data_IF_922938626144
#
_entry.id   IF_922938626144
#
_cell.length_a   1.000
_cell.length_b   1.000
_cell.length_c   1.000
_cell.angle_alpha   90.00
_cell.angle_beta   90.00
_cell.angle_gamma   90.00
#
_symmetry.space_group_name_H-M   'P 1'
#
loop_
_entity.id
_entity.type
_entity.pdbx_description
1 polymer ?
#
# COMPACT_ATOMS: atom_id res chain seq x y z
N UNK A 1 1.37 11.27 26.11
CA UNK A 1 0.88 10.17 26.29
C UNK A 1 0.64 9.84 24.34
N UNK A 2 1.70 9.33 23.83
CA UNK A 2 1.32 8.77 22.18
C UNK A 2 0.22 7.97 22.11
N UNK A 3 -1.14 8.18 21.84
CA UNK A 3 -2.35 6.94 21.50
C UNK A 3 -1.80 6.00 20.81
N UNK A 4 -2.43 4.82 21.28
CA UNK A 4 -1.88 3.50 20.35
C UNK A 4 -2.57 3.54 19.46
N UNK A 5 -2.01 3.16 17.85
CA UNK A 5 -2.60 3.03 16.88
C UNK A 5 -2.96 1.70 16.62
N UNK A 6 -4.66 1.50 16.23
CA UNK A 6 -4.16 0.27 16.13
C UNK A 6 -5.38 -0.07 14.73
N UNK A 7 -4.87 -1.00 13.64
CA UNK A 7 -5.37 -1.42 12.72
C UNK A 7 -5.80 -3.00 12.57
N UNK A 8 -7.08 -2.99 12.40
CA UNK A 8 -8.14 -4.21 11.97
C UNK A 8 -8.09 -4.63 10.48
N UNK A 9 -8.36 -5.42 10.08
CA UNK A 9 -8.55 -6.08 8.73
C UNK A 9 -9.68 -7.46 8.82
N UNK A 10 -10.74 -6.63 8.12
CA UNK A 10 -12.13 -8.08 7.98
C UNK A 10 -11.65 -8.31 6.55
N UNK A 11 -11.97 -9.54 5.90
CA UNK A 11 -13.07 -10.00 4.49
C UNK A 11 -14.06 -9.61 4.58
N UNK A 12 -14.69 -8.71 3.59
CA UNK A 12 -15.76 -8.50 3.32
C UNK A 12 -16.09 -8.68 1.84
N UNK A 13 -17.47 -9.22 1.28
CA UNK A 13 -18.30 -9.42 0.23
C UNK A 13 -18.60 -7.68 -0.56
N UNK A 14 -18.42 -7.67 -1.69
CA UNK A 14 -18.38 -6.50 -2.43
C UNK A 14 -19.87 -5.54 -1.96
N UNK A 15 -20.70 -6.47 -2.01
CA UNK A 15 -22.30 -5.73 -1.75
C UNK A 15 -21.96 -5.38 -0.16
N UNK A 16 -21.45 -5.94 0.86
CA UNK A 16 -20.92 -5.60 2.36
C UNK A 16 -20.57 -3.80 1.93
N UNK A 17 -19.71 -4.01 1.37
CA UNK A 17 -18.63 -2.87 1.21
C UNK A 17 -19.56 -1.99 0.88
N UNK A 18 -20.72 -1.57 -0.16
CA UNK A 18 -21.06 -0.69 -0.32
C UNK A 18 -21.76 0.04 0.57
N UNK A 19 -22.53 -0.99 1.08
CA UNK A 19 -23.54 -0.73 2.87
C UNK A 19 -22.92 -0.42 3.62
N UNK A 20 -21.28 -0.39 3.60
CA UNK A 20 -20.70 0.15 4.80
C UNK A 20 -20.56 1.65 3.84
N UNK A 21 -20.07 1.56 3.48
CA UNK A 21 -19.66 3.09 2.67
C UNK A 21 -20.92 4.05 2.62
N UNK A 22 -22.08 3.48 2.28
CA UNK A 22 -23.42 4.45 2.67
C UNK A 22 -23.43 4.57 4.30
N UNK A 23 -23.14 3.83 4.95
CA UNK A 23 -23.52 4.04 6.63
C UNK A 23 -21.93 5.06 6.76
N UNK A 24 -20.87 4.88 6.78
CA UNK A 24 -20.16 5.80 7.11
C UNK A 24 -19.78 7.43 6.62
N UNK A 25 -19.74 7.29 5.30
CA UNK A 25 -19.82 8.75 4.94
C UNK A 25 -20.73 9.75 6.07
N UNK A 26 -21.32 10.02 6.67
CA UNK A 26 -22.54 10.53 7.37
C UNK A 26 -21.16 10.96 8.77
N UNK A 27 -20.07 10.37 8.70
CA UNK A 27 -19.15 10.30 10.05
C UNK A 27 -17.85 10.78 9.75
N UNK A 28 -17.25 10.41 8.35
CA UNK A 28 -16.10 10.91 7.67
C UNK A 28 -15.76 11.71 6.50
N UNK A 29 -15.17 12.55 6.04
CA UNK A 29 -14.86 13.21 5.01
C UNK A 29 -14.42 12.34 3.89
N UNK A 30 -14.90 12.71 2.39
CA UNK A 30 -14.33 11.85 1.68
C UNK A 30 -12.46 12.03 1.34
N UNK A 31 -12.12 11.30 0.75
CA UNK A 31 -10.56 11.55 0.35
C UNK A 31 -10.84 12.18 -0.81
N UNK A 32 -9.55 13.26 -0.72
CA UNK A 32 -9.69 14.60 -1.56
C UNK A 32 -9.13 13.90 -3.23
N UNK A 33 -8.38 13.03 -3.41
CA UNK A 33 -8.00 12.48 -4.42
C UNK A 33 -9.09 11.55 -4.93
N UNK A 34 -10.10 10.80 -4.27
CA UNK A 34 -11.10 10.25 -4.69
C UNK A 34 -12.25 10.91 -5.22
N UNK A 35 -12.12 12.58 -4.48
CA UNK A 35 -13.59 13.05 -4.74
C UNK A 35 -13.60 13.45 -6.31
N UNK A 36 -12.17 13.65 -6.90
CA UNK A 36 -12.01 14.12 -8.20
C UNK A 36 -12.25 13.53 -9.09
N UNK A 37 -12.18 12.12 -8.68
CA UNK A 37 -12.38 10.51 -9.73
C UNK A 37 -13.60 10.09 -9.55
N UNK A 38 -13.99 9.67 -10.90
CA UNK A 38 -15.34 8.60 -11.44
C UNK A 38 -15.37 7.66 -10.17
N UNK A 39 -16.85 7.39 -9.63
CA UNK A 39 -17.37 6.13 -8.47
C UNK A 39 -16.48 6.65 -7.20
N UNK A 40 -16.13 7.68 -6.65
CA UNK A 40 -15.03 8.21 -5.63
C UNK A 40 -13.96 6.79 -5.32
N UNK A 41 -13.23 6.98 -6.50
CA UNK A 41 -12.23 5.48 -5.97
C UNK A 41 -11.15 6.09 -7.41
N UNK A 42 -10.09 5.50 -7.14
CA UNK A 42 -8.97 5.52 -7.78
C UNK A 42 -8.22 4.33 -7.61
N UNK A 43 -7.67 3.65 -8.96
CA UNK A 43 -6.52 2.56 -8.60
C UNK A 43 -5.44 2.72 -8.38
N UNK A 44 -4.90 1.09 -7.49
CA UNK A 44 -4.10 1.25 -6.38
C UNK A 44 -3.08 0.11 -7.04
N UNK A 45 -1.89 0.34 -7.43
CA UNK A 45 -1.29 -0.88 -8.24
C UNK A 45 -0.11 -0.84 -7.37
N UNK A 46 0.61 -2.22 -7.11
CA UNK A 46 1.20 -2.60 -6.47
C UNK A 46 2.33 -3.76 -6.80
N UNK A 47 3.72 -3.67 -7.38
CA UNK A 47 4.23 -4.43 -8.01
C UNK A 47 5.24 -4.81 -6.97
N UNK A 48 5.32 -5.79 -6.06
CA UNK A 48 6.60 -6.62 -5.13
C UNK A 48 7.49 -7.13 -5.95
N UNK A 49 8.33 -6.41 -5.08
CA UNK A 49 9.96 -6.92 -5.15
C UNK A 49 10.19 -8.38 -4.26
N UNK A 50 10.73 -9.27 -5.05
CA UNK A 50 12.13 -10.68 -4.22
C UNK A 50 12.61 -11.35 -5.00
N UNK A 51 13.78 -11.72 -4.46
CA UNK A 51 14.48 -12.54 -4.92
C UNK A 51 14.33 -13.73 -5.60
N UNK A 52 14.57 -14.29 -6.76
CA UNK A 52 14.54 -15.34 -7.16
C UNK A 52 14.13 -17.03 -6.33
N UNK A 53 14.90 -16.77 -5.57
CA UNK A 53 14.16 -17.71 -4.24
C UNK A 53 13.89 -17.17 -3.04
N UNK A 54 13.06 -16.29 -3.56
CA UNK A 54 11.35 -15.98 -2.76
C UNK A 54 11.85 -15.73 -1.25
N UNK A 55 13.13 -14.98 -1.12
CA UNK A 55 13.42 -15.07 0.49
C UNK A 55 12.24 -13.56 1.32
N UNK A 56 11.97 -12.59 0.50
CA UNK A 56 11.17 -12.30 1.14
C UNK A 56 9.61 -12.69 1.60
N UNK A 57 9.08 -13.36 0.34
CA UNK A 57 7.97 -14.44 0.83
C UNK A 57 8.35 -15.55 1.81
N UNK A 58 9.66 -16.00 2.08
CA UNK A 58 9.62 -17.06 2.96
C UNK A 58 9.75 -16.61 4.70
N UNK A 59 10.24 -15.33 4.43
CA UNK A 59 10.63 -14.31 5.47
C UNK A 59 9.21 -14.04 6.49
N UNK A 60 8.21 -13.49 5.43
CA UNK A 60 6.78 -13.54 5.69
C UNK A 60 6.00 -14.67 6.27
N UNK A 61 6.41 -15.78 5.33
CA UNK A 61 5.27 -16.53 6.24
C UNK A 61 5.82 -17.14 6.96
N UNK A 62 7.28 -17.63 7.44
CA UNK A 62 7.68 -17.68 8.69
C UNK A 62 7.78 -16.81 9.70
N UNK A 63 7.38 -15.89 9.93
CA UNK A 63 6.58 -14.99 10.77
C UNK A 63 8.02 -14.35 11.17
N UNK A 64 9.60 -14.28 10.90
CA UNK A 64 10.58 -13.62 11.05
C UNK A 64 10.38 -12.14 11.56
N UNK A 65 11.02 -12.30 13.45
CA UNK A 65 11.14 -11.07 13.99
C UNK A 65 11.26 -9.84 13.26
N UNK A 66 12.87 -9.78 12.21
CA UNK A 66 13.20 -8.92 11.25
C UNK A 66 12.39 -8.58 9.70
N UNK A 67 11.69 -8.59 9.62
CA UNK A 67 11.20 -8.59 7.81
C UNK A 67 11.08 -7.58 7.29
N UNK A 68 10.98 -7.34 5.99
CA UNK A 68 10.16 -6.43 5.42
C UNK A 68 9.71 -6.65 4.17
N UNK A 69 8.86 -5.87 3.34
CA UNK A 69 8.82 -5.87 1.86
C UNK A 69 8.95 -4.88 1.50
N UNK A 70 9.56 -5.13 -0.05
CA UNK A 70 9.72 -4.42 -0.56
C UNK A 70 8.69 -4.12 -2.13
N UNK A 71 8.04 -3.19 -2.53
CA UNK A 71 7.27 -2.89 -3.69
C UNK A 71 7.60 -1.15 -4.21
N UNK A 72 7.00 -1.20 -5.72
CA UNK A 72 6.73 -0.42 -6.46
C UNK A 72 5.48 -0.17 -6.39
N UNK A 73 4.93 1.10 -6.13
CA UNK A 73 3.08 1.84 -5.78
C UNK A 73 2.74 2.47 -7.09
N UNK A 74 1.90 2.39 -7.21
CA UNK A 74 1.67 3.71 -8.79
C UNK A 74 0.28 4.18 -8.40
N UNK A 75 -0.07 5.32 -8.77
CA UNK A 75 -1.91 5.06 -8.60
C UNK A 75 -2.60 5.35 -10.57
N UNK A 76 -1.89 5.45 -11.63
CA UNK A 76 -2.17 5.49 -12.65
C UNK A 76 -0.94 4.94 -14.09
N UNK A 77 -1.42 5.07 -15.15
CA UNK A 77 -0.52 4.64 -15.82
C UNK A 77 0.15 6.37 -17.04
N UNK A 78 -0.19 7.19 -16.27
CA UNK A 78 0.71 8.38 -16.66
C UNK A 78 1.92 8.37 -16.80
N UNK A 79 2.85 8.58 -18.01
CA UNK A 79 4.18 8.38 -17.80
C UNK A 79 4.80 9.90 -17.10
N UNK A 80 4.50 10.56 -16.62
CA UNK A 80 4.81 11.80 -15.90
C UNK A 80 4.53 12.11 -14.70
N UNK A 81 3.78 10.75 -13.82
CA UNK A 81 4.16 10.68 -12.49
C UNK A 81 4.55 9.72 -11.98
N UNK A 82 4.66 10.26 -10.95
CA UNK A 82 6.02 9.12 -10.07
C UNK A 82 5.41 7.77 -9.47
N UNK A 83 6.34 6.69 -9.48
CA UNK A 83 6.33 5.91 -8.93
C UNK A 83 7.16 5.87 -7.27
N UNK A 84 6.55 5.35 -6.72
CA UNK A 84 7.05 4.85 -5.16
C UNK A 84 7.40 3.98 -4.76
N UNK A 85 8.58 4.17 -4.43
CA UNK A 85 9.58 2.69 -4.36
C UNK A 85 9.35 2.75 -2.65
N UNK A 86 8.18 1.52 -2.19
CA UNK A 86 7.79 1.58 -1.01
C UNK A 86 8.84 0.51 0.10
N UNK A 87 9.35 0.39 1.32
CA UNK A 87 9.74 -0.53 2.23
C UNK A 87 8.98 -0.58 3.35
N UNK A 88 8.18 -1.59 3.75
CA UNK A 88 7.69 -2.00 4.91
C UNK A 88 8.05 -2.79 5.77
N UNK A 89 8.62 -2.49 6.80
CA UNK A 89 9.76 -2.96 7.76
C UNK A 89 8.47 -3.67 8.84
N UNK A 90 8.90 -4.61 9.29
CA UNK A 90 8.61 -5.00 10.78
C UNK A 90 9.56 -5.48 11.77
N UNK A 91 9.62 -4.48 12.83
CA UNK A 91 10.89 -4.75 14.01
C UNK A 91 9.97 -5.41 15.36
N UNK A 92 10.05 -6.50 15.95
CA UNK A 92 9.28 -6.89 16.67
C UNK A 92 7.90 -6.60 16.81
N UNK A 93 7.26 -5.60 17.07
CA UNK A 93 5.94 -4.84 17.06
C UNK A 93 5.28 -3.65 16.21
N UNK A 94 6.90 -3.09 16.13
CA UNK A 94 6.51 -1.90 15.40
C UNK A 94 6.58 -2.34 14.11
N UNK A 95 5.98 -2.03 13.22
CA UNK A 95 5.63 -1.63 11.41
C UNK A 95 6.04 -0.39 10.97
N UNK A 96 6.90 -0.35 10.53
CA UNK A 96 7.51 1.02 10.07
C UNK A 96 7.28 1.01 7.99
N UNK A 97 6.79 2.09 7.39
CA UNK A 97 6.83 2.34 6.14
C UNK A 97 7.77 3.46 6.18
N UNK A 98 8.72 3.61 5.22
CA UNK A 98 9.27 4.11 4.31
C UNK A 98 8.92 4.29 2.82
N UNK A 99 9.24 5.55 2.31
CA UNK A 99 8.73 5.58 1.21
C UNK A 99 9.87 6.36 0.15
N UNK A 100 10.23 6.39 -1.19
CA UNK A 100 10.49 7.53 -2.05
C UNK A 100 9.87 7.55 -2.89
N UNK A 101 9.81 8.94 -4.02
CA UNK A 101 9.30 9.31 -4.92
C UNK A 101 9.84 8.64 -6.26
N UNK A 102 9.94 8.20 -7.21
CA UNK A 102 10.82 8.33 -8.63
C UNK A 102 10.46 8.30 -9.51
N UNK A 103 11.07 9.29 -10.88
CA UNK A 103 10.40 9.35 -11.72
C UNK A 103 10.04 7.70 -12.65
N UNK A 104 9.01 7.79 -13.24
CA UNK A 104 8.97 6.45 -13.79
C UNK A 104 9.76 5.75 -14.85
N UNK A 105 10.37 6.31 -15.88
CA UNK A 105 11.59 6.18 -16.80
C UNK A 105 12.91 5.48 -15.81
N UNK A 106 13.02 6.23 -14.59
CA UNK A 106 14.38 5.83 -13.93
C UNK A 106 14.02 4.00 -13.03
N UNK A 107 12.91 3.22 -13.11
CA UNK A 107 12.33 2.16 -12.66
C UNK A 107 13.24 1.28 -13.51
N UNK A 108 13.58 1.25 -14.61
CA UNK A 108 14.16 0.29 -15.27
C UNK A 108 15.96 0.77 -14.73
N UNK A 109 16.40 1.42 -15.06
CA UNK A 109 17.75 1.47 -14.08
C UNK A 109 18.00 1.37 -12.75
N UNK A 110 16.93 1.30 -12.28
CA UNK A 110 16.74 1.23 -10.72
C UNK A 110 16.89 -0.37 -10.56
N UNK A 111 16.12 -0.95 -11.24
CA UNK A 111 16.13 -2.36 -11.33
C UNK A 111 17.02 -3.64 -11.75
N UNK A 112 18.06 -2.75 -12.43
CA UNK A 112 18.90 -3.51 -13.83
C UNK A 112 19.93 -4.05 -12.65
#
# INVERSE_FOLDING_TARGET
MQAARFEHKYIITEELSLQIRAFIRRYLKLDEHAAVNPNFSYPVHSVYLDSDDLKLYWSTINGDKNRYKLRLRFYEDNPDQPVFLELKQRTSTRSVKNRAALRRDSVKELLA
#
